data_IF_180699371388
#
_entry.id   IF_180699371388
#
_cell.length_a   1.000
_cell.length_b   1.000
_cell.length_c   1.000
_cell.angle_alpha   90.00
_cell.angle_beta   90.00
_cell.angle_gamma   90.00
#
_symmetry.space_group_name_H-M   'P 1'
#
loop_
_entity.id
_entity.type
_entity.pdbx_description
1 polymer ?
#
# COMPACT_ATOMS: atom_id res chain seq x y z
N UNK A 1 12.44 -4.09 6.63
CA UNK A 1 11.94 -3.26 5.19
C UNK A 1 10.73 -3.85 4.04
N UNK A 2 10.18 -2.44 4.26
CA UNK A 2 8.66 -3.20 3.11
C UNK A 2 8.67 -2.53 1.92
N UNK A 3 7.83 -2.99 1.23
CA UNK A 3 7.67 -2.22 -0.20
C UNK A 3 6.04 -2.06 -0.54
N UNK A 4 5.73 -1.40 -1.81
CA UNK A 4 4.74 -1.32 -2.50
C UNK A 4 4.88 -1.16 -3.94
N UNK A 5 3.91 -1.67 -4.61
CA UNK A 5 4.09 -1.24 -6.26
C UNK A 5 2.81 -0.69 -6.34
N UNK A 6 2.46 0.01 -7.28
CA UNK A 6 1.34 0.12 -8.33
C UNK A 6 0.80 -1.29 -9.00
N UNK A 7 -0.34 -0.64 -9.31
CA UNK A 7 -1.13 -2.18 -10.19
C UNK A 7 -0.32 -2.36 -10.92
N UNK A 8 0.21 -1.62 -11.80
CA UNK A 8 0.67 -1.35 -13.78
C UNK A 8 2.08 -1.61 -13.28
N UNK A 9 2.87 -1.22 -12.21
CA UNK A 9 3.94 -1.73 -11.63
C UNK A 9 5.43 -0.31 -12.08
N UNK A 10 4.47 1.04 -12.35
CA UNK A 10 5.61 2.27 -13.20
C UNK A 10 5.31 2.97 -11.46
N UNK A 11 5.25 2.64 -10.55
CA UNK A 11 5.75 3.12 -9.44
C UNK A 11 5.47 2.11 -8.46
N UNK A 12 6.83 2.18 -7.61
CA UNK A 12 7.16 1.17 -6.28
C UNK A 12 7.76 1.99 -5.49
N UNK A 13 7.95 1.47 -3.81
CA UNK A 13 8.46 2.52 -2.76
C UNK A 13 8.83 1.29 -2.11
N UNK A 14 10.20 1.72 -1.76
CA UNK A 14 10.89 0.61 0.00
C UNK A 14 10.46 1.91 1.24
N UNK A 15 10.12 1.32 1.95
CA UNK A 15 9.77 2.02 3.52
C UNK A 15 10.48 1.42 4.57
N UNK A 16 10.73 2.19 5.80
CA UNK A 16 10.58 1.56 7.20
C UNK A 16 9.38 1.52 7.55
N UNK A 17 8.90 0.44 8.35
CA UNK A 17 7.82 -0.62 9.14
C UNK A 17 7.03 0.24 9.26
N UNK A 18 7.49 1.79 9.76
CA UNK A 18 6.05 2.88 9.77
C UNK A 18 6.02 3.37 8.36
N UNK A 19 6.54 3.23 7.44
CA UNK A 19 5.58 4.06 6.24
C UNK A 19 6.65 4.95 5.69
N UNK A 20 7.90 5.60 6.21
CA UNK A 20 8.55 6.22 5.97
C UNK A 20 9.36 5.96 4.73
N UNK A 21 9.41 6.90 3.25
CA UNK A 21 9.87 6.27 2.01
C UNK A 21 11.25 6.24 2.20
N UNK A 22 12.14 5.04 1.89
CA UNK A 22 13.77 5.16 1.93
C UNK A 22 14.25 5.30 0.80
N UNK A 23 13.21 4.58 -0.80
CA UNK A 23 13.05 4.54 -1.90
C UNK A 23 11.93 4.75 -2.80
N UNK A 24 12.40 5.48 -3.78
CA UNK A 24 11.14 5.48 -4.66
C UNK A 24 10.95 5.39 -6.00
N UNK A 25 10.79 4.29 -6.39
CA UNK A 25 10.85 4.32 -8.20
C UNK A 25 9.78 4.36 -8.39
N UNK A 26 9.83 5.49 -10.01
CA UNK A 26 8.96 6.42 -11.01
C UNK A 26 9.48 6.02 -12.40
N UNK A 27 8.84 5.15 -13.07
CA UNK A 27 9.07 4.94 -14.83
C UNK A 27 8.82 6.36 -14.69
N UNK A 28 9.37 6.51 -16.66
CA UNK A 28 9.56 7.58 -17.39
C UNK A 28 7.79 7.85 -17.89
N UNK A 29 7.37 6.81 -18.36
CA UNK A 29 5.94 6.85 -18.30
C UNK A 29 5.04 7.59 -16.95
N UNK A 30 5.22 7.05 -15.65
CA UNK A 30 4.33 7.55 -14.63
C UNK A 30 4.82 9.56 -14.34
N UNK A 31 6.22 9.24 -14.75
CA UNK A 31 6.85 10.71 -14.37
C UNK A 31 6.13 11.39 -15.16
N UNK A 32 5.59 11.55 -16.73
CA UNK A 32 4.96 12.40 -17.25
C UNK A 32 3.32 12.78 -16.50
N UNK A 33 2.67 11.94 -15.30
CA UNK A 33 1.55 12.58 -15.08
C UNK A 33 1.71 13.68 -14.22
N UNK A 34 0.96 13.65 -13.40
CA UNK A 34 -0.31 15.20 -13.05
C UNK A 34 0.99 15.10 -11.87
N UNK A 35 1.42 15.86 -11.21
CA UNK A 35 2.63 16.05 -10.17
C UNK A 35 1.42 15.86 -9.04
N UNK A 36 0.67 16.14 -9.05
CA UNK A 36 -0.65 16.10 -7.18
C UNK A 36 -1.17 14.68 -7.71
N UNK A 37 -1.24 14.15 -8.73
CA UNK A 37 -1.53 12.89 -8.87
C UNK A 37 -0.44 11.66 -8.57
N UNK A 38 0.50 11.98 -9.21
CA UNK A 38 1.47 11.02 -8.10
C UNK A 38 1.68 11.16 -7.19
N UNK A 39 2.15 12.21 -6.36
CA UNK A 39 2.29 12.29 -5.26
C UNK A 39 1.03 11.59 -3.91
N UNK A 40 -0.35 11.85 -4.48
CA UNK A 40 -1.27 10.83 -3.98
C UNK A 40 -0.83 9.00 -3.96
N UNK A 41 -0.52 8.78 -4.97
CA UNK A 41 -0.50 7.50 -5.44
C UNK A 41 0.85 6.93 -4.25
N UNK A 42 2.11 7.38 -4.89
CA UNK A 42 3.22 7.34 -3.94
C UNK A 42 3.10 7.66 -2.03
N UNK A 43 1.94 8.29 -1.71
CA UNK A 43 1.60 8.33 -0.04
C UNK A 43 0.65 7.63 0.26
N UNK A 44 -0.21 6.88 -0.81
CA UNK A 44 -1.03 5.67 -0.99
C UNK A 44 -0.18 4.45 -0.53
N UNK A 45 0.96 4.29 -1.50
CA UNK A 45 1.61 3.12 -1.67
C UNK A 45 2.31 3.24 -0.10
N UNK A 46 3.10 4.34 0.78
CA UNK A 46 3.64 4.35 1.54
C UNK A 46 3.04 3.47 2.63
N UNK A 47 1.78 4.39 2.71
CA UNK A 47 0.32 3.54 3.64
C UNK A 47 0.57 2.58 3.50
N UNK A 48 0.09 1.49 2.34
CA UNK A 48 0.16 0.43 2.05
C UNK A 48 1.28 -0.70 2.97
N UNK A 49 2.49 -0.08 2.09
CA UNK A 49 3.93 -0.88 2.40
C UNK A 49 3.65 -0.98 4.19
N UNK A 50 3.46 0.06 5.13
CA UNK A 50 3.32 0.24 6.37
C UNK A 50 2.41 -0.68 7.33
N UNK A 51 1.24 -0.92 6.42
CA UNK A 51 0.35 -1.54 7.14
C UNK A 51 0.41 -2.98 6.75
N UNK A 52 1.13 -3.44 5.55
CA UNK A 52 1.72 -4.85 5.42
C UNK A 52 2.68 -5.04 5.89
N UNK A 53 3.70 -3.92 6.06
CA UNK A 53 4.66 -4.49 7.17
C UNK A 53 4.61 -4.96 8.95
N UNK A 54 2.87 -4.26 9.31
CA UNK A 54 2.57 -4.24 10.80
C UNK A 54 2.25 -5.28 10.66
N UNK A 55 1.18 -5.83 9.48
CA UNK A 55 0.55 -7.33 9.41
C UNK A 55 1.54 -8.40 9.50
N UNK A 56 2.97 -8.31 8.22
CA UNK A 56 3.18 -9.55 8.85
C UNK A 56 4.78 -9.36 10.16
N UNK A 57 4.59 -8.17 10.93
CA UNK A 57 4.94 -8.03 11.97
C UNK A 57 4.39 -9.37 13.43
N UNK A 58 3.02 -8.92 12.90
CA UNK A 58 1.70 -9.49 13.82
C UNK A 58 1.98 -11.12 13.77
N UNK A 59 2.09 -11.75 12.32
CA UNK A 59 2.50 -13.03 12.07
C UNK A 59 3.65 -13.72 12.78
N UNK A 60 4.89 -12.81 12.58
CA UNK A 60 5.83 -13.30 13.10
C UNK A 60 6.17 -13.20 14.66
N UNK A 61 5.36 -12.02 15.36
CA UNK A 61 5.25 -12.40 16.85
C UNK A 61 4.83 -13.86 17.48
N UNK A 62 3.20 -14.20 16.68
CA UNK A 62 2.54 -15.48 17.05
C UNK A 62 3.22 -16.38 16.52
N UNK A 63 4.64 -16.41 15.14
CA UNK A 63 4.96 -17.64 15.25
C UNK A 63 6.43 -17.73 16.37
N UNK A 64 6.58 -16.57 16.93
CA UNK A 64 7.88 -16.66 18.26
C UNK A 64 7.14 -16.69 19.31
N UNK A 65 5.36 -17.71 19.11
CA UNK A 65 4.82 -17.48 20.60
C UNK A 65 4.34 -16.72 21.30
N UNK A 66 4.06 -15.47 21.05
CA UNK A 66 3.87 -14.16 21.69
C UNK A 66 2.48 -14.25 21.85
N UNK A 67 1.64 -13.99 23.18
CA UNK A 67 0.31 -14.38 23.31
C UNK A 67 -0.23 -13.18 22.33
N UNK A 68 -1.58 -13.66 22.22
CA UNK A 68 -2.43 -12.88 20.99
C UNK A 68 -3.05 -11.73 21.49
N UNK A 69 -3.30 -11.66 22.82
CA UNK A 69 -4.02 -10.14 23.77
C UNK A 69 -2.62 -9.58 24.06
N UNK A 70 -1.06 -9.57 24.04
CA UNK A 70 -0.07 -8.60 24.12
C UNK A 70 0.35 -8.52 22.55
N UNK A 71 -0.29 -9.11 21.70
CA UNK A 71 0.19 -8.63 19.98
C UNK A 71 -1.27 -7.96 19.75
N UNK A 72 -2.74 -7.74 20.75
CA UNK A 72 -3.61 -6.84 20.52
C UNK A 72 -3.09 -5.69 20.96
N UNK A 73 -2.58 -5.56 22.12
CA UNK A 73 -2.23 -4.28 23.00
C UNK A 73 -1.01 -3.64 22.14
N UNK A 74 0.10 -4.04 21.05
CA UNK A 74 0.54 -3.43 20.78
C UNK A 74 -0.17 -2.97 19.41
N UNK A 75 -0.95 -2.77 19.23
CA UNK A 75 -1.92 -2.06 18.20
C UNK A 75 -1.48 -2.30 16.38
N UNK A 76 -1.04 -3.61 16.61
CA UNK A 76 -0.49 -3.84 15.15
C UNK A 76 -1.63 -3.74 14.29
N UNK A 77 -1.46 -3.54 12.69
CA UNK A 77 -2.54 -3.63 11.78
C UNK A 77 -2.15 -4.91 11.48
N UNK A 78 -3.84 -5.33 11.18
CA UNK A 78 -4.55 -6.60 11.17
C UNK A 78 -4.62 -6.96 9.39
N UNK A 79 -4.89 -7.98 8.97
CA UNK A 79 -5.15 -8.26 7.24
C UNK A 79 -6.64 -7.46 6.95
N UNK A 80 -7.90 -7.55 8.13
CA UNK A 80 -8.86 -6.94 7.31
C UNK A 80 -8.81 -5.20 7.53
N UNK A 81 -7.43 -4.98 8.16
CA UNK A 81 -7.49 -3.19 7.87
C UNK A 81 -6.33 -3.34 6.36
N UNK A 82 -5.27 -3.58 6.21
CA UNK A 82 -4.85 -3.77 5.11
C UNK A 82 -6.36 -3.71 3.67
N UNK A 83 -6.83 -5.16 3.85
CA UNK A 83 -8.11 -5.19 3.02
C UNK A 83 -8.94 -4.01 2.69
N UNK A 84 -9.34 -3.26 3.80
CA UNK A 84 -10.04 -1.94 4.06
C UNK A 84 -9.20 -0.75 3.27
N UNK A 85 -8.02 -0.91 3.56
CA UNK A 85 -7.12 0.15 3.08
C UNK A 85 -6.60 -0.14 1.57
N UNK A 86 -6.57 -1.08 0.83
CA UNK A 86 -6.44 -1.70 -0.36
C UNK A 86 -7.75 -1.44 -1.47
N UNK A 87 -8.93 -2.09 -0.57
CA UNK A 87 -10.12 -1.36 -0.85
C UNK A 87 -10.67 0.03 -1.05
N UNK A 88 -10.50 1.04 -0.24
CA UNK A 88 -9.97 2.48 -0.36
C UNK A 88 -9.44 2.98 -1.38
N UNK A 89 -8.11 2.74 -1.79
CA UNK A 89 -7.50 3.29 -2.24
C UNK A 89 -8.07 2.80 -4.21
N UNK A 90 -8.74 1.81 -4.17
CA UNK A 90 -8.89 1.33 -5.36
C UNK A 90 -10.59 2.44 -5.66
N UNK A 91 -11.19 2.31 -4.88
CA UNK A 91 -12.13 3.63 -4.51
C UNK A 91 -11.40 4.85 -4.81
N UNK A 92 -10.66 5.53 -4.99
CA UNK A 92 -10.29 7.02 -4.98
C UNK A 92 -9.14 6.93 -6.43
N UNK A 93 -8.86 5.96 -6.99
CA UNK A 93 -8.01 5.43 -8.49
C UNK A 93 -9.34 5.47 -9.57
N UNK A 94 -10.55 5.98 -9.12
CA UNK A 94 -11.26 5.81 -9.81
C UNK A 94 -11.60 5.21 -11.16
N UNK A 95 -11.28 3.91 -11.27
CA UNK A 95 -10.77 3.20 -12.42
C UNK A 95 -12.12 1.87 -12.64
N UNK A 96 -12.98 2.18 -12.76
CA UNK A 96 -14.73 2.28 -13.02
C UNK A 96 -15.12 2.29 -14.31
N UNK A 97 -14.35 3.01 -15.28
CA UNK A 97 -14.80 3.31 -16.42
C UNK A 97 -14.52 2.71 -18.12
N UNK A 98 -13.53 2.07 -17.93
CA UNK A 98 -12.64 1.03 -19.21
C UNK A 98 -13.35 0.45 -19.95
N UNK A 99 -14.59 -0.35 -19.85
CA UNK A 99 -15.49 -1.29 -20.46
C UNK A 99 -16.76 -1.10 -21.37
N UNK A 100 -17.32 0.27 -21.18
CA UNK A 100 -17.73 1.18 -22.13
C UNK A 100 -17.58 1.77 -23.55
N UNK A 101 -16.46 1.65 -24.21
CA UNK A 101 -16.47 2.13 -25.23
C UNK A 101 -17.06 1.47 -26.22
N UNK A 102 -18.12 2.14 -26.12
CA UNK A 102 -18.97 2.34 -27.66
C UNK A 102 -18.44 2.75 -29.06
N UNK A 103 -18.43 1.21 -29.89
CA UNK A 103 -17.75 1.74 -31.15
C UNK A 103 -19.00 2.39 -31.76
N UNK A 104 -18.43 4.09 -32.51
CA UNK A 104 -19.08 4.14 -33.49
C UNK A 104 -18.10 4.21 -34.63
#
# INVERSE_FOLDING_TARGET
MASASSRNGDLSVVTTDEGLPTTVSISDAAAGRDAAVLSREILGLCRRSAVSAGVGRRVQLQEAGVESGLIDAMGLPTADDLAKLEMADDLDTGDTATWMRSVR
#
